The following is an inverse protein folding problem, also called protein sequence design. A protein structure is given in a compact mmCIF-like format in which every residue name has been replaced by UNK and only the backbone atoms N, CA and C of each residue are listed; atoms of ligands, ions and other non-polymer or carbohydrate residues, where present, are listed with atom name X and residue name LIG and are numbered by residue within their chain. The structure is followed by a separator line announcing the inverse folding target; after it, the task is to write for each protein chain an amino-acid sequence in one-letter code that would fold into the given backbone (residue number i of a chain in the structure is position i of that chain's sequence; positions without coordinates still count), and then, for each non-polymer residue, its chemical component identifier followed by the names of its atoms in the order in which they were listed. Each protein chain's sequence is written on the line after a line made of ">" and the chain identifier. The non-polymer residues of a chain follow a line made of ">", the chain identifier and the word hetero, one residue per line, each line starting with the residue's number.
data_IF_166608060148
#
_entry.id   IF_166608060148
#
_cell.length_a   1.000
_cell.length_b   1.000
_cell.length_c   1.000
_cell.angle_alpha   90.00
_cell.angle_beta   90.00
_cell.angle_gamma   90.00
#
_symmetry.space_group_name_H-M   'P 1'
#
loop_
_entity.id
_entity.type
_entity.pdbx_description
1 polymer ?
#
# COMPACT_ATOMS: atom_id res chain seq x y z
N UNK A 1 -41.63 7.01 -44.85
CA UNK A 1 -41.89 5.72 -44.40
C UNK A 1 -41.66 5.23 -42.92
N UNK A 2 -42.01 4.98 -42.23
CA UNK A 2 -42.37 4.62 -41.16
C UNK A 2 -41.80 2.93 -41.00
N UNK A 3 -39.87 3.10 -40.78
CA UNK A 3 -39.61 1.86 -40.48
C UNK A 3 -39.77 1.22 -39.29
N UNK A 4 -40.45 -0.30 -39.53
CA UNK A 4 -40.80 -0.95 -38.25
C UNK A 4 -39.74 -1.85 -37.47
N UNK A 5 -38.85 -1.22 -36.36
CA UNK A 5 -38.27 -2.11 -36.28
C UNK A 5 -38.18 -3.53 -35.32
N UNK A 6 -37.78 -5.11 -36.18
CA UNK A 6 -38.06 -5.76 -35.59
C UNK A 6 -38.31 -6.21 -34.12
N UNK A 7 -38.69 -6.85 -33.79
CA UNK A 7 -38.98 -6.91 -31.83
C UNK A 7 -37.43 -7.49 -31.42
N UNK A 8 -36.84 -8.42 -31.98
CA UNK A 8 -35.70 -8.88 -31.32
C UNK A 8 -34.77 -7.42 -31.42
N UNK A 9 -34.56 -6.69 -32.68
CA UNK A 9 -33.88 -5.70 -32.36
C UNK A 9 -34.15 -4.70 -31.15
N UNK A 10 -35.16 -4.57 -31.28
CA UNK A 10 -36.16 -3.46 -30.26
C UNK A 10 -35.61 -3.85 -28.51
N UNK A 11 -35.77 -5.16 -28.69
CA UNK A 11 -35.37 -6.05 -27.53
C UNK A 11 -33.71 -5.66 -27.03
N UNK A 12 -32.95 -5.88 -27.94
CA UNK A 12 -31.37 -5.80 -28.21
C UNK A 12 -31.34 -4.12 -27.89
N UNK A 13 -32.21 -3.71 -28.00
CA UNK A 13 -32.03 -1.77 -27.92
C UNK A 13 -31.97 -1.37 -26.58
N UNK A 14 -32.99 -1.61 -25.92
CA UNK A 14 -33.58 -1.84 -24.67
C UNK A 14 -32.64 -2.79 -23.66
N UNK A 15 -31.28 -3.24 -24.11
CA UNK A 15 -30.66 -3.48 -23.23
C UNK A 15 -29.19 -3.26 -23.28
N UNK A 16 -28.77 -2.28 -24.08
CA UNK A 16 -27.90 -1.19 -24.51
C UNK A 16 -27.30 -0.76 -22.99
N UNK A 17 -28.16 0.25 -22.67
CA UNK A 17 -28.17 1.10 -21.46
C UNK A 17 -27.47 0.19 -20.01
N UNK A 18 -28.29 -0.87 -19.90
CA UNK A 18 -27.88 -1.54 -18.56
C UNK A 18 -26.62 -1.99 -18.86
N UNK A 19 -26.46 -2.80 -19.85
CA UNK A 19 -24.65 -3.41 -20.58
C UNK A 19 -23.88 -2.41 -20.62
N UNK A 20 -24.21 -0.89 -20.75
CA UNK A 20 -23.20 0.08 -21.02
C UNK A 20 -22.78 0.32 -19.00
N UNK A 21 -24.00 0.59 -18.48
CA UNK A 21 -23.59 0.19 -17.12
C UNK A 21 -22.43 -0.40 -16.53
N UNK A 22 -22.81 -1.77 -16.69
CA UNK A 22 -21.88 -2.70 -16.26
C UNK A 22 -20.69 -3.12 -16.91
N UNK A 23 -21.04 -2.46 -18.06
CA UNK A 23 -19.30 -2.67 -18.55
C UNK A 23 -18.66 -1.11 -17.68
N UNK A 24 -18.82 0.10 -17.63
CA UNK A 24 -18.56 0.67 -16.82
C UNK A 24 -18.23 0.65 -15.57
N UNK A 25 -19.00 -0.20 -14.61
CA UNK A 25 -18.76 -0.94 -13.30
C UNK A 25 -17.91 -1.89 -13.43
N UNK A 26 -17.80 -2.74 -14.40
CA UNK A 26 -16.07 -3.60 -14.54
C UNK A 26 -15.36 -3.36 -14.80
N UNK A 27 -14.69 -2.28 -15.63
CA UNK A 27 -13.71 -1.05 -16.20
C UNK A 27 -13.10 -0.52 -14.46
N UNK A 28 -14.26 0.31 -13.87
CA UNK A 28 -13.67 0.56 -12.76
C UNK A 28 -13.09 -0.57 -11.68
N UNK A 29 -13.66 -1.62 -11.54
CA UNK A 29 -12.79 -3.01 -10.94
C UNK A 29 -11.68 -3.34 -11.14
N UNK A 30 -11.62 -3.50 -12.71
CA UNK A 30 -10.15 -3.69 -13.75
C UNK A 30 -9.39 -2.52 -12.99
N UNK A 31 -9.50 -1.43 -13.50
CA UNK A 31 -8.72 -0.67 -12.82
C UNK A 31 -8.14 -0.20 -11.43
N UNK A 32 -8.87 -0.75 -10.54
CA UNK A 32 -9.19 -0.60 -8.59
C UNK A 32 -8.15 -2.10 -8.81
N UNK A 33 -7.77 -3.05 -9.39
CA UNK A 33 -7.06 -4.22 -9.12
C UNK A 33 -5.99 -3.92 -10.02
N UNK A 34 -5.95 -3.23 -11.30
CA UNK A 34 -4.32 -2.86 -11.57
C UNK A 34 -3.59 -1.65 -10.82
N UNK A 35 -4.29 -1.03 -10.07
CA UNK A 35 -3.76 0.17 -9.40
C UNK A 35 -3.04 -0.72 -8.17
N UNK A 36 -3.43 -1.83 -7.15
CA UNK A 36 -2.97 -2.78 -6.51
C UNK A 36 -1.99 -3.14 -6.67
N UNK A 37 -2.33 -3.95 -8.71
CA UNK A 37 -0.76 -4.81 -8.73
C UNK A 37 0.43 -4.09 -9.27
N UNK A 38 -0.05 -2.52 -9.78
CA UNK A 38 0.94 -1.75 -9.89
C UNK A 38 1.58 -1.23 -8.98
N UNK A 39 0.77 -0.75 -8.01
CA UNK A 39 1.82 0.06 -6.77
C UNK A 39 2.41 -1.21 -6.09
N UNK A 40 3.00 -2.29 -6.43
CA UNK A 40 3.63 -3.66 -5.79
C UNK A 40 4.68 -4.16 -6.17
N UNK A 41 5.93 -3.61 -6.02
CA UNK A 41 7.53 -4.07 -6.41
C UNK A 41 7.08 -5.82 -6.73
N UNK A 42 8.49 -6.34 -7.46
CA UNK A 42 8.51 -7.90 -7.25
C UNK A 42 8.43 -8.41 -5.79
N UNK A 43 9.68 -8.06 -5.16
CA UNK A 43 9.49 -8.40 -3.64
C UNK A 43 8.12 -8.40 -2.55
N UNK A 44 7.47 -7.06 -2.72
CA UNK A 44 6.35 -6.61 -2.01
C UNK A 44 5.14 -7.64 -2.75
N UNK A 45 5.36 -8.11 -4.12
CA UNK A 45 3.86 -8.96 -4.39
C UNK A 45 4.39 -10.14 -3.27
N UNK A 46 5.30 -10.94 -3.35
CA UNK A 46 5.36 -11.65 -2.30
C UNK A 46 4.69 -11.53 -1.20
N UNK A 47 5.04 -10.48 -0.07
CA UNK A 47 4.44 -10.20 0.58
C UNK A 47 3.02 -9.70 0.97
N UNK A 48 2.35 -8.88 0.28
CA UNK A 48 0.68 -9.27 -0.16
C UNK A 48 0.69 -10.36 -1.15
N UNK A 49 0.94 -11.57 -1.10
CA UNK A 49 0.22 -12.60 -1.96
C UNK A 49 -0.42 -13.07 -1.21
N UNK A 50 -0.71 -12.78 0.13
CA UNK A 50 -1.97 -13.34 0.81
C UNK A 50 -3.48 -12.68 0.43
N UNK A 51 -2.80 -11.24 0.72
CA UNK A 51 -3.57 -10.34 0.27
C UNK A 51 -4.74 -10.14 -1.20
N UNK A 52 -3.23 -10.37 -2.16
CA UNK A 52 -3.87 -10.61 -3.36
C UNK A 52 -4.54 -11.96 -3.67
N UNK A 53 -4.28 -13.24 -3.25
CA UNK A 53 -5.20 -14.29 -3.16
C UNK A 53 -6.52 -13.89 -3.08
N UNK A 54 -6.74 -13.15 -1.71
CA UNK A 54 -8.00 -12.77 -1.12
C UNK A 54 -8.59 -12.16 -2.42
N UNK A 55 -8.38 -10.91 -2.70
CA UNK A 55 -8.95 -10.26 -3.62
C UNK A 55 -9.49 -11.32 -5.22
N UNK A 56 -8.26 -12.25 -5.70
CA UNK A 56 -8.59 -13.30 -6.65
C UNK A 56 -9.88 -13.70 -6.13
N UNK A 57 -10.23 -14.52 -5.31
CA UNK A 57 -10.83 -15.05 -4.38
C UNK A 57 -12.36 -14.35 -4.70
N UNK A 58 -12.60 -12.96 -4.60
CA UNK A 58 -13.65 -12.86 -4.81
C UNK A 58 -14.09 -12.28 -5.99
N UNK A 59 -13.24 -11.81 -6.69
CA UNK A 59 -13.32 -12.04 -8.36
C UNK A 59 -13.56 -13.11 -9.43
N UNK A 60 -12.90 -13.93 -8.55
CA UNK A 60 -13.38 -15.36 -9.32
C UNK A 60 -14.71 -15.51 -9.76
N UNK A 61 -16.14 -15.48 -9.01
CA UNK A 61 -16.99 -15.58 -9.38
C UNK A 61 -17.79 -15.00 -10.46
N UNK A 62 -17.08 -13.69 -11.03
CA UNK A 62 -17.35 -12.78 -11.69
C UNK A 62 -16.90 -13.24 -13.08
N UNK A 63 -16.12 -13.82 -13.29
CA UNK A 63 -15.52 -14.92 -14.16
C UNK A 63 -15.59 -16.11 -14.68
N UNK A 64 -16.17 -16.19 -13.67
CA UNK A 64 -16.88 -18.24 -13.80
C UNK A 64 -18.18 -18.45 -13.32
N UNK A 65 -19.17 -17.79 -13.06
CA UNK A 65 -20.49 -18.37 -12.45
C UNK A 65 -21.48 -17.57 -12.83
N UNK A 66 -21.24 -15.50 -12.74
CA UNK A 66 -21.78 -14.65 -12.61
C UNK A 66 -22.87 -15.05 -14.65
N UNK A 67 -23.91 -15.08 -14.43
CA UNK A 67 -24.70 -14.84 -15.49
C UNK A 67 -24.87 -13.45 -16.44
N UNK A 68 -24.41 -12.42 -15.15
CA UNK A 68 -24.72 -10.92 -15.78
C UNK A 68 -26.11 -10.74 -15.92
N UNK A 69 -26.82 -11.61 -15.06
CA UNK A 69 -28.96 -11.47 -15.73
C UNK A 69 -29.25 -10.27 -14.87
N UNK A 70 -29.54 -10.48 -13.56
CA UNK A 70 -29.75 -9.82 -12.56
C UNK A 70 -28.95 -8.83 -11.79
N UNK A 71 -29.98 -8.00 -11.85
CA UNK A 71 -29.29 -5.84 -12.31
C UNK A 71 -28.81 -5.90 -10.43
N UNK A 72 -28.95 -6.75 -9.11
CA UNK A 72 -29.11 -6.20 -7.81
C UNK A 72 -27.73 -7.04 -7.57
N UNK A 73 -27.35 -8.34 -8.03
CA UNK A 73 -26.33 -9.01 -7.99
C UNK A 73 -25.04 -8.64 -8.97
N UNK A 74 -25.23 -7.94 -10.14
CA UNK A 74 -24.18 -7.29 -10.52
C UNK A 74 -23.46 -5.73 -9.69
N UNK A 75 -24.43 -4.66 -9.16
CA UNK A 75 -24.12 -3.80 -8.44
C UNK A 75 -23.20 -4.47 -7.20
N UNK A 76 -24.17 -5.42 -6.61
CA UNK A 76 -23.39 -6.08 -5.14
C UNK A 76 -22.15 -6.57 -5.53
N UNK A 77 -21.84 -7.21 -6.32
CA UNK A 77 -20.42 -7.95 -6.88
C UNK A 77 -19.51 -6.73 -6.91
N UNK A 78 -19.55 -6.08 -7.65
CA UNK A 78 -18.79 -4.99 -8.17
C UNK A 78 -17.89 -4.01 -7.11
N UNK A 79 -19.83 -3.77 -6.16
CA UNK A 79 -19.06 -3.07 -4.64
C UNK A 79 -18.16 -4.00 -3.97
N UNK A 80 -18.94 -4.89 -3.50
CA UNK A 80 -17.63 -5.88 -2.63
C UNK A 80 -16.27 -6.16 -3.28
N UNK A 81 -16.21 -5.93 -4.94
CA UNK A 81 -14.61 -6.34 -5.24
C UNK A 81 -14.02 -5.31 -5.34
N UNK A 82 -14.42 -3.79 -5.56
CA UNK A 82 -13.90 -2.73 -5.33
C UNK A 82 -13.64 -2.45 -3.91
N UNK A 83 -14.45 -2.93 -2.65
CA UNK A 83 -14.23 -2.15 -1.82
C UNK A 83 -12.84 -3.64 -1.12
N UNK A 84 -13.19 -4.49 -1.61
CA UNK A 84 -11.69 -5.48 -1.26
C UNK A 84 -10.47 -4.82 -1.67
N UNK A 85 -10.06 -4.16 -3.33
CA UNK A 85 -9.35 -4.03 -3.37
C UNK A 85 -8.98 -2.59 -3.11
N UNK A 86 -9.96 -1.63 -2.90
CA UNK A 86 -9.93 -0.27 -1.81
C UNK A 86 -8.92 -0.94 -0.22
N UNK A 87 -9.30 -1.66 0.31
CA UNK A 87 -8.54 -2.08 1.23
C UNK A 87 -7.46 -2.59 1.09
N UNK A 88 -7.29 -3.45 0.33
CA UNK A 88 -6.20 -3.65 0.49
C UNK A 88 -4.75 -2.41 -0.63
N UNK A 89 -5.35 -1.84 -1.09
CA UNK A 89 -4.57 -0.41 -1.81
C UNK A 89 -4.32 0.52 -0.34
N UNK A 90 -5.07 0.08 0.58
CA UNK A 90 -4.85 1.23 1.54
C UNK A 90 -4.05 0.42 2.73
N UNK A 91 -3.98 -0.66 2.85
CA UNK A 91 -2.77 -1.16 3.33
C UNK A 91 -1.68 -1.38 2.85
N UNK A 92 -1.17 -1.37 1.49
CA UNK A 92 -0.34 -1.40 0.74
C UNK A 92 0.39 0.52 0.73
N UNK A 93 -0.55 1.63 1.06
CA UNK A 93 -0.45 2.93 1.11
C UNK A 93 0.67 3.10 2.22
N UNK A 94 -0.62 2.50 3.40
CA UNK A 94 0.28 2.20 4.52
C UNK A 94 1.82 1.93 4.95
N UNK A 95 2.02 0.98 4.38
CA UNK A 95 3.13 0.30 3.93
C UNK A 95 4.17 1.00 3.62
N UNK A 96 4.08 1.73 2.27
CA UNK A 96 4.77 2.64 1.44
C UNK A 96 4.91 4.09 2.56
N UNK A 97 3.77 4.34 3.30
CA UNK A 97 4.48 5.29 4.22
C UNK A 97 5.34 5.22 5.42
N UNK A 98 4.97 4.18 6.20
CA UNK A 98 6.13 3.40 6.93
C UNK A 98 7.37 3.45 6.70
N UNK A 99 7.54 2.24 5.46
CA UNK A 99 8.56 2.39 5.09
C UNK A 99 9.84 3.65 4.49
N UNK A 100 8.99 4.77 3.48
CA UNK A 100 9.58 5.68 3.53
C UNK A 100 10.00 6.47 4.83
N UNK A 101 8.97 6.63 5.84
CA UNK A 101 9.56 7.08 6.97
C UNK A 101 10.90 6.61 8.05
N UNK A 102 10.73 5.21 7.55
CA UNK A 102 11.78 4.69 8.14
C UNK A 102 13.21 5.32 7.10
N UNK A 103 13.43 5.10 6.14
CA UNK A 103 14.37 5.20 5.24
C UNK A 103 15.09 6.57 5.36
N UNK A 104 13.98 7.69 5.46
CA UNK A 104 14.19 8.81 6.08
C UNK A 104 14.72 8.81 7.63
N UNK A 105 14.41 8.61 8.73
CA UNK A 105 14.89 8.42 9.71
C UNK A 105 16.36 7.72 9.47
N UNK A 106 16.23 6.55 8.99
CA UNK A 106 18.40 5.96 8.38
C UNK A 106 18.90 7.51 8.13
N UNK A 107 18.56 8.09 7.09
CA UNK A 107 19.12 9.46 6.18
C UNK A 107 19.50 10.27 7.36
N UNK A 108 18.36 10.69 8.27
CA UNK A 108 18.63 11.60 9.73
C UNK A 108 19.96 11.18 10.26
N UNK A 109 20.18 9.95 10.63
CA UNK A 109 20.94 9.26 11.48
C UNK A 109 22.03 9.34 10.82
N UNK A 110 22.43 9.31 9.02
CA UNK A 110 23.58 8.87 8.75
C UNK A 110 23.74 10.59 8.12
N UNK A 111 22.75 11.67 8.42
CA UNK A 111 23.51 13.39 8.44
C UNK A 111 23.98 13.54 9.55
N UNK A 112 23.44 13.03 10.87
CA UNK A 112 24.13 13.39 12.60
C UNK A 112 25.36 13.88 12.53
N UNK A 113 25.94 15.05 12.58
CA UNK A 113 27.53 14.98 13.06
C UNK A 113 27.31 14.53 14.07
N UNK A 114 28.35 13.88 14.90
CA UNK A 114 28.83 13.48 16.16
C UNK A 114 29.58 14.37 16.93
N UNK A 115 30.15 15.68 16.26
CA UNK A 115 31.46 16.45 16.15
C UNK A 115 30.94 17.82 16.25
N UNK A 116 30.62 18.30 17.26
CA UNK A 116 30.11 19.98 16.65
C UNK A 116 31.66 20.85 16.71
N UNK A 117 31.59 21.34 15.32
CA UNK A 117 32.90 22.50 15.48
C UNK A 117 32.43 23.71 14.93
N UNK A 118 32.34 25.11 16.00
CA UNK A 118 31.56 26.01 15.36
C UNK A 118 32.21 27.20 14.53
N UNK A 119 32.21 27.45 13.81
CA UNK A 119 33.17 28.86 12.77
C UNK A 119 33.76 29.35 13.14
N UNK A 120 34.68 30.13 14.15
CA UNK A 120 34.97 31.44 14.39
C UNK A 120 35.48 31.34 15.64
N UNK A 121 35.16 30.33 16.32
CA UNK A 121 35.72 29.71 18.07
C UNK A 121 36.94 29.64 18.40
N UNK A 122 37.79 29.91 18.50
CA UNK A 122 38.94 29.43 19.41
C UNK A 122 38.47 28.56 20.40
N UNK A 123 38.73 27.59 20.90
CA UNK A 123 38.53 26.72 21.93
C UNK A 123 39.67 26.58 22.44
N UNK A 124 39.83 26.31 23.90
CA UNK A 124 40.55 26.13 24.72
C UNK A 124 39.74 24.47 25.09
N UNK A 125 41.23 23.73 25.52
CA UNK A 125 41.12 21.98 25.44
C UNK A 125 39.87 21.43 26.30
N UNK A 126 39.26 22.41 27.17
CA UNK A 126 38.55 22.12 28.50
C UNK A 126 37.21 22.85 27.87
N UNK A 127 37.05 24.07 26.78
CA UNK A 127 36.16 24.29 26.44
C UNK A 127 34.87 23.42 25.55
N UNK A 128 36.32 23.36 24.38
CA UNK A 128 35.89 22.00 23.52
C UNK A 128 35.82 20.80 23.94
N UNK A 129 35.80 20.54 24.70
CA UNK A 129 35.37 18.95 26.04
C UNK A 129 34.32 19.11 26.30
N UNK A 130 33.62 20.66 27.00
CA UNK A 130 32.56 20.52 27.41
C UNK A 130 31.37 20.94 26.25
N UNK A 131 31.88 21.38 25.47
CA UNK A 131 30.95 21.60 24.03
C UNK A 131 31.09 20.22 23.16
N UNK A 132 32.00 19.40 23.46
CA UNK A 132 31.76 18.15 22.96
C UNK A 132 30.81 16.90 23.42
N UNK A 133 30.87 17.31 25.01
CA UNK A 133 30.48 16.61 25.97
C UNK A 133 28.83 16.98 25.34
N UNK A 134 28.13 18.22 25.88
CA UNK A 134 27.08 18.86 25.34
C UNK A 134 26.24 18.05 24.38
N UNK A 135 27.40 18.34 22.89
CA UNK A 135 26.84 17.88 21.73
C UNK A 135 26.48 16.57 21.33
N UNK A 136 27.05 15.87 22.27
CA UNK A 136 27.24 14.18 22.10
C UNK A 136 26.10 13.54 22.85
N UNK A 137 25.53 14.40 23.87
CA UNK A 137 24.77 13.79 25.28
C UNK A 137 23.58 14.57 24.37
N UNK A 138 23.51 15.37 23.60
CA UNK A 138 21.95 15.84 22.54
C UNK A 138 21.64 14.86 21.55
N UNK A 139 23.33 14.57 20.70
CA UNK A 139 23.25 13.41 19.50
C UNK A 139 22.55 12.10 20.21
N UNK A 140 23.08 11.81 21.09
CA UNK A 140 22.66 10.41 21.42
C UNK A 140 21.10 10.42 22.02
N UNK A 141 20.34 11.31 22.50
CA UNK A 141 19.03 11.63 22.89
C UNK A 141 18.57 11.55 21.17
N UNK A 142 18.88 12.31 20.52
CA UNK A 142 18.09 11.90 19.23
C UNK A 142 18.37 11.30 18.55
N UNK A 143 19.45 10.29 18.25
CA UNK A 143 19.41 9.06 18.07
C UNK A 143 18.95 7.77 18.50
N UNK A 144 19.05 7.93 20.18
CA UNK A 144 17.87 7.20 20.85
C UNK A 144 16.28 7.27 20.33
N UNK A 145 16.00 8.27 19.99
CA UNK A 145 14.32 8.96 19.52
C UNK A 145 14.05 7.89 18.35
N UNK A 146 15.25 8.68 17.28
CA UNK A 146 14.81 8.27 15.59
C UNK A 146 15.08 7.14 15.79
N UNK A 147 15.43 6.11 16.23
CA UNK A 147 16.29 4.21 16.59
C UNK A 147 14.29 4.00 17.03
N UNK A 148 13.96 4.58 18.43
CA UNK A 148 12.64 4.18 18.52
C UNK A 148 11.75 4.35 17.69
N UNK A 149 11.56 5.42 16.71
CA UNK A 149 10.50 5.44 16.10
C UNK A 149 10.69 4.53 14.93
N UNK A 150 11.86 4.51 14.11
CA UNK A 150 12.02 3.47 13.52
C UNK A 150 12.00 1.81 13.87
N UNK A 151 11.89 1.37 15.04
CA UNK A 151 11.29 0.09 15.49
C UNK A 151 10.22 -0.14 15.79
N UNK A 152 9.62 0.97 16.47
CA UNK A 152 7.71 1.44 16.45
C UNK A 152 7.09 1.43 14.61
N UNK A 153 8.14 1.94 13.86
CA UNK A 153 7.37 1.75 12.56
C UNK A 153 7.57 0.30 11.68
N UNK A 154 8.76 -0.56 12.11
CA UNK A 154 8.61 -1.69 11.73
C UNK A 154 8.01 -2.97 12.31
N UNK A 155 7.75 -2.68 13.88
CA UNK A 155 6.59 -3.51 14.26
C UNK A 155 5.07 -3.28 13.56
N UNK A 156 4.94 -1.75 13.24
CA UNK A 156 3.58 -1.51 12.46
C UNK A 156 3.38 -2.29 11.03
N UNK A 157 4.66 -1.91 10.38
CA UNK A 157 4.87 -3.09 9.43
C UNK A 157 4.47 -4.28 9.26
N UNK A 158 5.24 -5.40 10.51
CA UNK A 158 4.74 -6.18 10.95
C UNK A 158 3.74 -6.98 11.25
N UNK A 159 2.74 -6.26 12.16
CA UNK A 159 1.35 -6.18 11.97
C UNK A 159 0.43 -6.54 11.30
N UNK A 160 0.45 -5.67 9.95
CA UNK A 160 0.23 -6.28 8.59
C UNK A 160 0.51 -7.43 8.24
N UNK A 161 1.21 -8.50 8.83
CA UNK A 161 1.35 -9.36 7.83
C UNK A 161 1.85 -10.45 9.56
N UNK A 162 0.86 -10.32 10.43
CA UNK A 162 1.22 -11.26 11.29
C UNK A 162 0.82 -12.70 11.74
N UNK A 163 -0.68 -12.68 10.64
CA UNK A 163 -1.84 -13.88 10.88
C UNK A 163 -1.35 -14.25 9.42
N UNK A 164 -0.48 -13.90 8.43
CA UNK A 164 -0.12 -14.17 7.61
C UNK A 164 0.61 -15.90 7.55
N UNK A 165 0.49 -16.35 5.78
CA UNK A 165 0.77 -17.97 6.06
C UNK A 165 2.56 -17.60 5.61
N UNK A 166 2.89 -19.17 6.21
CA UNK A 166 4.38 -19.71 6.13
C UNK A 166 5.11 -18.94 5.30
N UNK A 167 4.90 -18.87 3.55
CA UNK A 167 5.31 -18.47 2.58
C UNK A 167 5.52 -16.59 2.96
N UNK A 168 4.53 -16.08 3.00
CA UNK A 168 4.69 -14.49 3.33
C UNK A 168 5.57 -14.52 4.74
N UNK A 169 5.15 -15.00 5.80
CA UNK A 169 6.42 -14.59 6.62
C UNK A 169 8.16 -15.12 6.32
N UNK A 170 8.38 -16.24 5.64
CA UNK A 170 9.67 -16.38 4.91
C UNK A 170 10.22 -15.21 4.02
N UNK A 171 9.13 -14.60 3.16
CA UNK A 171 9.34 -13.49 2.29
C UNK A 171 9.60 -12.24 3.30
N UNK A 172 8.67 -11.97 4.57
CA UNK A 172 9.08 -10.79 5.59
C UNK A 172 10.29 -11.40 5.81
N UNK A 173 10.95 -11.92 6.16
CA UNK A 173 12.05 -12.34 6.65
C UNK A 173 13.81 -12.32 5.46
N UNK A 174 13.43 -12.38 4.38
CA UNK A 174 14.10 -12.56 3.38
C UNK A 174 14.20 -10.53 3.02
N UNK A 175 13.08 -10.16 3.26
CA UNK A 175 12.91 -8.51 3.04
C UNK A 175 13.62 -7.84 4.42
N UNK A 176 13.44 -8.07 5.71
CA UNK A 176 14.24 -7.43 6.52
C UNK A 176 15.65 -7.44 6.27
N UNK A 177 16.67 -8.75 5.78
CA UNK A 177 17.90 -9.17 5.81
C UNK A 177 18.81 -8.39 5.04
#
# INVERSE_FOLDING_TARGET
>A
SEYTVPYAAHEIAGLHDPMRTLYQNIMLVVREYNAVVDALTSDERQLFADHMRKVDRRLNPGLTKLTWSKRHVKEFFVKVCRDQCRDVSALISAFHGHHQSIMSNCKKIAATSVIAIEKNIVYTDTMFKEAQSRHRAAVEVELAEVHQDIVSRMNQCYEVFKDAPSDVQRSWASYIR
#
